data_IF_490305691668
#
_entry.id   IF_490305691668
#
_cell.length_a   1.000
_cell.length_b   1.000
_cell.length_c   1.000
_cell.angle_alpha   90.00
_cell.angle_beta   90.00
_cell.angle_gamma   90.00
#
_symmetry.space_group_name_H-M   'P 1'
#
loop_
_entity.id
_entity.type
_entity.pdbx_description
1 polymer ?
#
# COMPACT_ATOMS: atom_id res chain seq x y z
N UNK A 1 -27.47 -3.72 -21.07
CA UNK A 1 -27.30 -3.11 -19.94
C UNK A 1 -25.62 -3.80 -19.78
N UNK A 2 -25.27 -2.08 -19.77
CA UNK A 2 -23.37 -1.90 -19.14
C UNK A 2 -23.04 -2.45 -17.89
N UNK A 3 -22.64 -3.55 -18.12
CA UNK A 3 -21.87 -3.90 -16.74
C UNK A 3 -21.31 -3.07 -16.00
N UNK A 4 -22.31 -2.62 -15.09
CA UNK A 4 -21.12 -1.88 -14.13
C UNK A 4 -20.60 -2.29 -13.13
N UNK A 5 -20.11 -3.22 -13.59
CA UNK A 5 -18.80 -3.32 -12.20
C UNK A 5 -17.26 -2.89 -13.39
N UNK A 6 -16.22 -3.18 -12.20
CA UNK A 6 -15.02 -2.57 -12.73
C UNK A 6 -14.42 -4.10 -12.85
N UNK A 7 -14.90 -5.46 -12.41
CA UNK A 7 -14.55 -6.85 -12.43
C UNK A 7 -14.37 -6.63 -14.33
N UNK A 8 -12.89 -7.45 -14.40
CA UNK A 8 -12.38 -7.95 -15.66
C UNK A 8 -11.84 -9.45 -15.94
N UNK A 9 -12.12 -9.93 -16.77
CA UNK A 9 -11.75 -11.78 -16.78
C UNK A 9 -10.63 -11.69 -16.96
N UNK A 10 -9.90 -10.67 -17.21
CA UNK A 10 -8.29 -10.93 -16.82
C UNK A 10 -7.37 -9.67 -17.35
N UNK A 11 -6.41 -9.55 -17.16
CA UNK A 11 -5.23 -8.20 -16.70
C UNK A 11 -5.63 -8.01 -18.15
N UNK A 12 -5.41 -8.49 -19.05
CA UNK A 12 -5.76 -8.13 -20.39
C UNK A 12 -6.61 -7.15 -20.79
N UNK A 13 -7.78 -7.66 -20.12
CA UNK A 13 -9.14 -6.62 -20.47
C UNK A 13 -9.19 -5.55 -19.72
N UNK A 14 -8.82 -5.63 -18.65
CA UNK A 14 -8.31 -4.12 -17.48
C UNK A 14 -7.70 -3.15 -18.07
N UNK A 15 -6.40 -3.89 -19.30
CA UNK A 15 -5.81 -2.18 -19.66
C UNK A 15 -6.90 -2.22 -20.98
N UNK A 16 -7.39 -2.42 -21.27
CA UNK A 16 -8.92 -1.75 -22.17
C UNK A 16 -9.99 -0.98 -21.61
N UNK A 17 -9.89 -0.66 -20.01
CA UNK A 17 -10.47 -0.58 -19.14
C UNK A 17 -10.74 1.66 -20.03
N UNK A 18 -11.81 2.21 -19.81
CA UNK A 18 -11.74 3.25 -20.33
C UNK A 18 -10.93 4.43 -19.27
N UNK A 19 -10.70 5.19 -19.69
CA UNK A 19 -9.66 6.35 -18.99
C UNK A 19 -10.47 6.77 -17.54
N UNK A 20 -9.80 6.75 -16.60
CA UNK A 20 -10.29 7.36 -15.58
C UNK A 20 -10.71 8.82 -15.72
N UNK A 21 -11.35 9.26 -14.74
CA UNK A 21 -12.32 10.77 -14.98
C UNK A 21 -12.03 10.93 -13.34
N UNK A 22 -12.49 10.47 -12.58
CA UNK A 22 -12.16 10.70 -11.58
C UNK A 22 -11.00 9.77 -10.71
N UNK A 23 -10.22 10.76 -9.68
CA UNK A 23 -8.96 10.06 -8.71
C UNK A 23 -9.56 10.50 -6.52
N UNK A 24 -9.45 9.30 -6.47
CA UNK A 24 -9.37 9.58 -4.92
C UNK A 24 -8.51 9.79 -4.27
N UNK A 25 -7.97 10.29 -3.18
CA UNK A 25 -7.31 10.14 -1.94
C UNK A 25 -7.61 10.91 -0.80
N UNK A 26 -6.52 10.44 -0.06
CA UNK A 26 -6.73 10.95 1.58
C UNK A 26 -5.48 12.45 1.33
N UNK A 27 -6.23 13.39 2.54
CA UNK A 27 -5.51 14.10 3.19
C UNK A 27 -5.55 14.05 4.88
N UNK A 28 -4.58 14.20 5.52
CA UNK A 28 -4.89 14.75 7.06
C UNK A 28 -4.48 15.56 7.54
N UNK A 29 -4.66 15.77 8.97
CA UNK A 29 -4.65 17.41 9.61
C UNK A 29 -3.82 16.58 10.55
N UNK A 30 -4.11 15.46 10.73
CA UNK A 30 -3.88 14.51 12.23
C UNK A 30 -1.82 14.93 11.90
N UNK A 31 -0.95 15.16 12.91
CA UNK A 31 0.10 15.07 13.18
C UNK A 31 0.26 17.04 12.67
N UNK A 32 -0.41 17.57 12.05
CA UNK A 32 -0.26 18.96 11.59
C UNK A 32 -0.41 20.00 12.61
N UNK A 33 -1.02 19.36 14.12
CA UNK A 33 -1.20 20.24 14.84
C UNK A 33 -2.65 20.74 14.69
N UNK A 34 -3.46 21.26 13.93
CA UNK A 34 -4.84 21.65 13.05
C UNK A 34 -5.37 20.37 14.07
N UNK A 35 -6.64 21.02 14.45
CA UNK A 35 -7.69 20.11 15.19
C UNK A 35 -8.52 20.02 14.34
N UNK A 36 -8.75 19.02 13.22
CA UNK A 36 -10.06 18.65 12.37
C UNK A 36 -9.46 17.41 12.04
N UNK A 37 -11.07 16.79 11.47
CA UNK A 37 -10.65 15.68 10.98
C UNK A 37 -10.16 15.65 9.54
N UNK A 38 -9.11 14.37 9.36
CA UNK A 38 -8.98 13.78 8.12
C UNK A 38 -9.75 13.75 7.23
N UNK A 39 -9.51 13.62 5.67
CA UNK A 39 -10.55 13.86 4.76
C UNK A 39 -10.19 12.84 3.32
N UNK A 40 -11.43 12.68 3.31
CA UNK A 40 -11.13 12.20 1.24
C UNK A 40 -11.57 13.07 -0.01
N UNK A 41 -10.05 13.22 -0.31
CA UNK A 41 -10.72 14.41 -1.58
C UNK A 41 -10.74 13.41 -2.66
N UNK A 42 -11.64 14.07 -3.69
CA UNK A 42 -12.03 13.80 -4.74
C UNK A 42 -11.64 14.62 -5.61
N UNK A 43 -11.12 14.44 -6.97
CA UNK A 43 -10.41 15.27 -7.84
C UNK A 43 -10.81 14.84 -9.18
N UNK A 44 -10.90 15.89 -9.90
CA UNK A 44 -11.64 15.84 -11.48
C UNK A 44 -10.13 15.43 -12.42
N UNK A 45 -10.19 13.93 -12.67
CA UNK A 45 -9.52 13.69 -13.71
C UNK A 45 -9.38 13.90 -15.65
N UNK A 46 -10.86 14.09 -15.41
CA UNK A 46 -11.22 13.59 -16.76
C UNK A 46 -10.69 15.68 -17.42
N UNK A 47 -9.62 15.32 -18.86
CA UNK A 47 -9.11 16.43 -19.34
C UNK A 47 -9.64 17.62 -19.99
N UNK A 48 -10.92 16.59 -20.31
CA UNK A 48 -12.11 17.69 -20.91
C UNK A 48 -12.87 18.57 -20.03
N UNK A 49 -12.36 18.65 -18.66
CA UNK A 49 -13.00 18.94 -17.91
C UNK A 49 -12.61 20.39 -17.59
N UNK A 50 -13.74 21.42 -17.43
CA UNK A 50 -13.40 22.81 -17.04
C UNK A 50 -12.50 22.84 -15.52
N UNK A 51 -12.91 21.89 -14.65
CA UNK A 51 -12.41 21.81 -13.24
C UNK A 51 -10.89 20.52 -13.43
N UNK A 52 -10.32 19.89 -14.68
CA UNK A 52 -9.37 18.95 -14.44
C UNK A 52 -8.09 19.53 -13.24
N UNK A 53 -7.73 18.44 -12.83
CA UNK A 53 -6.77 18.45 -11.78
C UNK A 53 -7.53 19.67 -10.82
N UNK A 54 -8.58 19.85 -10.37
CA UNK A 54 -8.82 20.29 -9.20
C UNK A 54 -9.79 19.62 -8.38
N UNK A 55 -9.46 20.00 -6.92
CA UNK A 55 -10.73 19.20 -6.08
C UNK A 55 -11.75 19.76 -6.13
N UNK A 56 -12.75 18.75 -6.29
CA UNK A 56 -14.08 18.95 -6.55
C UNK A 56 -14.96 18.49 -5.29
N UNK A 57 -14.63 17.44 -4.69
CA UNK A 57 -15.07 17.23 -3.15
C UNK A 57 -14.42 17.10 -2.10
N UNK A 58 -14.46 17.09 -1.00
CA UNK A 58 -13.79 16.47 0.39
C UNK A 58 -15.05 16.17 1.16
N UNK A 59 -14.92 14.56 1.40
CA UNK A 59 -15.67 13.74 2.55
C UNK A 59 -14.89 13.78 4.41
N UNK A 60 -15.22 14.45 4.83
CA UNK A 60 -14.66 14.69 6.49
C UNK A 60 -15.02 13.45 7.17
N UNK A 61 -14.01 12.71 7.77
CA UNK A 61 -14.68 11.69 8.44
C UNK A 61 -14.86 12.14 9.71
N UNK A 62 -15.48 11.20 10.49
CA UNK A 62 -16.36 11.76 11.51
C UNK A 62 -15.41 12.34 13.29
N UNK A 63 -14.16 11.07 13.06
CA UNK A 63 -13.11 11.58 14.33
C UNK A 63 -12.40 12.31 13.83
N UNK A 64 -11.35 12.84 14.70
CA UNK A 64 -10.02 13.84 14.87
C UNK A 64 -9.28 12.46 14.97
N UNK A 65 -7.78 12.77 14.40
CA UNK A 65 -6.86 11.74 14.74
C UNK A 65 -6.54 10.20 14.65
N UNK A 66 -7.43 10.02 13.65
CA UNK A 66 -7.60 8.80 12.94
C UNK A 66 -6.80 8.81 11.95
N UNK A 67 -5.33 9.65 11.31
CA UNK A 67 -4.10 8.95 10.66
C UNK A 67 -4.89 8.30 9.45
N UNK A 68 -5.95 8.83 8.32
CA UNK A 68 -5.95 7.74 7.00
C UNK A 68 -4.71 7.58 6.41
N UNK A 69 -4.99 6.22 6.19
CA UNK A 69 -3.78 5.88 5.38
C UNK A 69 -4.15 5.23 4.39
N UNK A 70 -3.68 3.66 3.95
CA UNK A 70 -3.89 3.15 2.80
C UNK A 70 -5.43 2.80 2.54
N UNK A 71 -6.09 2.76 1.44
CA UNK A 71 -7.01 2.41 1.14
C UNK A 71 -8.00 1.49 0.30
N UNK A 72 -8.39 0.72 0.15
CA UNK A 72 -9.39 -0.28 -0.60
C UNK A 72 -10.06 -0.51 -1.08
N UNK A 73 -10.67 -0.85 -2.33
CA UNK A 73 -12.01 -1.78 -2.73
C UNK A 73 -12.82 -2.86 -2.64
N UNK A 74 -13.94 -2.47 -2.50
CA UNK A 74 -14.82 -3.88 -2.24
C UNK A 74 -14.61 -4.90 -3.08
N UNK A 75 -14.30 -4.06 -4.40
CA UNK A 75 -13.72 -5.27 -5.43
C UNK A 75 -12.89 -4.75 -6.27
N UNK A 76 -11.68 -5.39 -6.62
CA UNK A 76 -10.59 -5.31 -7.22
C UNK A 76 -11.10 -5.29 -9.18
N UNK A 77 -10.23 -4.89 -9.59
CA UNK A 77 -10.25 -4.65 -11.20
C UNK A 77 -9.87 -6.15 -11.87
N UNK A 78 -9.56 -7.10 -10.82
CA UNK A 78 -9.95 -8.53 -11.55
C UNK A 78 -10.20 -9.61 -10.19
N UNK A 79 -11.62 -9.31 -10.34
CA UNK A 79 -11.80 -9.39 -8.72
C UNK A 79 -12.10 -11.78 -8.66
N UNK A 80 -11.51 -12.07 -8.10
CA UNK A 80 -10.90 -13.12 -7.59
C UNK A 80 -12.70 -14.33 -7.94
N UNK A 81 -12.68 -15.16 -8.46
CA UNK A 81 -14.05 -16.26 -8.88
C UNK A 81 -15.12 -15.21 -9.35
N UNK A 82 -15.72 -13.78 -9.31
CA UNK A 82 -16.92 -12.92 -9.85
C UNK A 82 -16.03 -12.03 -10.50
N UNK A 83 -16.06 -11.89 -11.74
CA UNK A 83 -15.60 -10.38 -12.25
C UNK A 83 -16.77 -9.46 -12.32
N UNK A 84 -18.16 -10.06 -11.97
CA UNK A 84 -19.36 -9.09 -11.71
C UNK A 84 -19.48 -8.26 -10.67
N UNK A 85 -18.36 -8.61 -9.89
CA UNK A 85 -18.43 -7.61 -8.16
C UNK A 85 -18.58 -5.96 -8.93
N UNK A 86 -19.45 -5.04 -7.91
CA UNK A 86 -19.38 -3.77 -8.22
C UNK A 86 -18.29 -2.92 -7.34
N UNK A 87 -17.40 -2.36 -7.45
CA UNK A 87 -16.80 -1.92 -7.15
C UNK A 87 -17.49 -0.27 -6.94
N UNK A 88 -17.97 -0.64 -5.88
CA UNK A 88 -19.22 0.78 -5.28
C UNK A 88 -18.82 1.20 -3.61
N UNK A 89 -18.02 0.25 -3.00
CA UNK A 89 -17.39 1.26 -1.77
C UNK A 89 -15.77 1.24 -2.11
N UNK A 90 -15.51 2.24 -1.12
CA UNK A 90 -13.80 2.42 -0.78
C UNK A 90 -13.66 2.36 0.64
N UNK A 91 -13.08 1.36 1.10
CA UNK A 91 -12.79 1.00 2.47
C UNK A 91 -11.59 2.08 2.49
N UNK A 92 -11.48 3.02 3.90
CA UNK A 92 -10.52 4.15 4.20
C UNK A 92 -9.72 3.98 5.99
N UNK A 93 -9.02 3.32 5.99
CA UNK A 93 -8.76 2.73 7.53
C UNK A 93 -8.01 4.31 7.86
N UNK A 94 -8.16 4.31 9.55
CA UNK A 94 -7.34 5.25 9.84
C UNK A 94 -6.70 4.48 10.93
N UNK A 95 -5.14 4.04 10.61
CA UNK A 95 -3.90 3.83 11.47
C UNK A 95 -4.17 3.88 13.12
N UNK A 96 -4.17 5.21 13.53
CA UNK A 96 -4.42 5.31 15.05
C UNK A 96 -5.81 5.04 15.50
N UNK A 97 -6.58 5.28 15.19
CA UNK A 97 -7.89 4.75 15.47
C UNK A 97 -8.34 3.63 15.49
N UNK A 98 -7.96 2.70 14.69
CA UNK A 98 -8.18 1.41 14.13
C UNK A 98 -9.95 1.49 12.97
N UNK A 99 -10.47 2.69 13.14
CA UNK A 99 -11.61 2.98 12.39
C UNK A 99 -11.59 2.26 10.75
N UNK A 100 -12.25 1.92 10.70
CA UNK A 100 -12.24 1.54 9.13
C UNK A 100 -13.57 2.62 8.47
N UNK A 101 -13.44 3.63 7.69
CA UNK A 101 -14.32 4.28 6.94
C UNK A 101 -14.93 3.53 5.89
N UNK A 102 -16.38 2.69 5.22
CA UNK A 102 -16.66 2.60 4.14
C UNK A 102 -17.55 3.95 3.54
N UNK A 103 -16.59 4.37 2.49
CA UNK A 103 -17.39 5.09 1.57
C UNK A 103 -18.08 4.70 0.16
N UNK A 104 -19.72 5.46 0.25
CA UNK A 104 -20.04 5.30 -1.12
C UNK A 104 -19.82 5.57 -2.25
N UNK A 105 -19.37 5.45 -3.22
CA UNK A 105 -18.23 5.81 -4.59
C UNK A 105 -19.71 6.10 -5.31
N UNK A 106 -20.59 4.75 -5.46
CA UNK A 106 -21.39 4.18 -6.53
C UNK A 106 -22.32 5.24 -6.73
N UNK A 107 -22.95 5.85 -5.72
CA UNK A 107 -24.27 6.70 -5.44
C UNK A 107 -24.02 8.14 -6.52
N UNK A 108 -22.82 8.68 -5.97
CA UNK A 108 -21.94 9.82 -6.56
C UNK A 108 -20.61 9.87 -6.66
N UNK A 109 -20.15 9.42 -7.62
CA UNK A 109 -18.62 9.26 -7.79
C UNK A 109 -18.26 10.28 -7.39
N UNK A 110 -18.71 11.72 -7.92
CA UNK A 110 -17.86 13.14 -7.95
C UNK A 110 -18.22 13.64 -6.44
N UNK A 111 -19.25 13.39 -5.46
CA UNK A 111 -19.18 13.61 -4.49
C UNK A 111 -19.46 12.53 -3.36
N UNK A 112 -18.61 11.22 -3.07
CA UNK A 112 -19.10 10.57 -2.09
C UNK A 112 -19.61 10.72 -1.27
N UNK A 113 -19.93 9.66 -0.41
CA UNK A 113 -20.85 9.83 1.19
C UNK A 113 -20.27 8.69 2.21
N UNK A 114 -19.98 8.92 2.98
CA UNK A 114 -19.46 7.83 4.31
C UNK A 114 -21.05 6.80 4.35
N UNK A 115 -20.98 5.63 4.46
CA UNK A 115 -22.14 4.71 4.38
C UNK A 115 -21.73 3.91 5.87
N UNK A 116 -20.85 3.85 6.07
CA UNK A 116 -20.68 2.71 7.74
C UNK A 116 -19.07 2.99 8.17
N UNK A 117 -18.84 3.02 9.51
CA UNK A 117 -18.17 2.97 10.00
C UNK A 117 -17.81 1.65 10.90
N UNK A 118 -16.77 1.12 10.92
CA UNK A 118 -16.40 -0.24 11.47
C UNK A 118 -15.43 0.63 12.91
N UNK A 119 -16.30 0.77 13.96
CA UNK A 119 -15.39 1.16 15.33
C UNK A 119 -14.25 0.02 15.41
N UNK A 120 -12.62 0.93 15.81
CA UNK A 120 -11.96 0.40 16.12
C UNK A 120 -11.70 -0.40 17.58
N UNK A 121 -12.74 0.12 18.38
CA UNK A 121 -12.99 -0.30 19.58
C UNK A 121 -13.94 -2.11 19.36
N UNK A 122 -14.63 -2.18 18.49
CA UNK A 122 -15.27 -3.06 17.88
C UNK A 122 -14.71 -4.16 17.50
N UNK A 123 -13.33 -4.01 16.27
CA UNK A 123 -12.35 -4.51 16.17
C UNK A 123 -11.48 -5.21 16.84
N UNK A 124 -11.05 -4.35 18.30
CA UNK A 124 -10.11 -4.45 19.14
C UNK A 124 -11.04 -5.69 19.79
N UNK A 125 -12.29 -5.48 19.96
CA UNK A 125 -12.75 -6.51 21.18
C UNK A 125 -13.46 -7.88 20.87
N UNK A 126 -13.40 -7.77 19.59
CA UNK A 126 -14.12 -8.84 18.70
C UNK A 126 -12.78 -10.11 18.08
N UNK A 127 -11.67 -8.96 17.63
CA UNK A 127 -10.45 -10.04 16.96
C UNK A 127 -8.92 -9.64 18.00
N UNK A 128 -8.72 -8.82 18.75
CA UNK A 128 -7.69 -8.22 19.48
C UNK A 128 -6.56 -8.03 18.36
N UNK A 129 -7.03 -7.20 17.39
CA UNK A 129 -6.33 -6.69 16.22
C UNK A 129 -7.14 -4.91 16.20
N UNK A 130 -5.80 -4.38 16.30
CA UNK A 130 -5.14 -2.89 15.48
C UNK A 130 -4.75 -2.37 14.27
N UNK A 131 -4.65 -1.19 14.31
CA UNK A 131 -4.15 -0.48 12.99
C UNK A 131 -3.99 -1.27 11.71
N UNK A 132 -5.24 -0.77 11.03
CA UNK A 132 -5.81 -1.31 9.93
C UNK A 132 -4.95 -0.89 8.87
N UNK A 133 -4.08 -1.34 7.72
CA UNK A 133 -3.77 -1.07 6.83
C UNK A 133 -3.94 -1.64 5.31
N UNK A 134 -3.00 -2.61 4.68
CA UNK A 134 -3.70 -3.28 3.33
C UNK A 134 -5.07 -4.34 3.40
N UNK A 135 -6.16 -3.72 2.24
CA UNK A 135 -7.00 -4.10 1.96
C UNK A 135 -7.35 -4.54 0.79
N UNK A 136 -7.77 -5.93 0.79
CA UNK A 136 -8.22 -6.11 -0.51
C UNK A 136 -9.55 -7.77 -0.61
N UNK A 137 -9.81 -7.52 -1.47
CA UNK A 137 -11.39 -8.31 -1.75
C UNK A 137 -10.93 -9.29 -1.89
N UNK A 138 -11.40 -10.71 -1.60
CA UNK A 138 -11.36 -11.88 -2.22
C UNK A 138 -13.06 -12.27 -2.27
N UNK A 139 -13.16 -12.30 -3.55
CA UNK A 139 -14.60 -12.35 -4.36
C UNK A 139 -15.88 -11.63 -3.14
N UNK A 140 -16.93 -12.30 -2.37
CA UNK A 140 -17.81 -11.48 -1.53
C UNK A 140 -17.33 -11.12 -0.21
N UNK A 141 -15.76 -11.26 0.16
CA UNK A 141 -14.89 -11.26 1.48
C UNK A 141 -13.78 -9.60 1.10
N UNK A 142 -13.52 -9.59 2.66
CA UNK A 142 -12.92 -8.38 2.30
C UNK A 142 -11.43 -8.88 3.60
N UNK A 143 -10.41 -8.99 3.20
CA UNK A 143 -8.81 -9.24 4.12
C UNK A 143 -8.53 -8.09 5.04
N UNK A 144 -8.27 -7.58 5.62
CA UNK A 144 -7.22 -6.39 5.86
C UNK A 144 -6.15 -6.53 6.92
N UNK A 145 -5.29 -6.17 6.38
CA UNK A 145 -3.45 -6.22 7.32
C UNK A 145 -3.79 -5.61 8.68
N UNK A 146 -3.93 -6.22 9.66
CA UNK A 146 -3.87 -5.02 11.07
C UNK A 146 -2.66 -5.50 11.55
N UNK A 147 -1.44 -4.33 11.94
CA UNK A 147 -0.38 -4.06 11.92
C UNK A 147 0.03 -4.56 13.77
N UNK A 148 -0.74 -4.32 14.44
CA UNK A 148 -0.75 -4.93 15.97
C UNK A 148 -2.06 -5.78 16.60
N UNK A 149 -1.92 -5.81 17.77
CA UNK A 149 -2.55 -6.85 18.88
C UNK A 149 -3.62 -5.41 19.08
N UNK A 150 -4.72 -5.33 20.09
CA UNK A 150 -5.79 -4.62 20.60
C UNK A 150 -4.84 -3.48 21.44
N UNK A 151 -3.06 -3.75 22.07
CA UNK A 151 -2.78 -2.62 22.69
C UNK A 151 -1.39 -2.07 22.12
N UNK A 152 -1.64 -2.47 21.12
CA UNK A 152 -0.95 -1.47 19.75
C UNK A 152 0.55 -3.13 19.77
N UNK A 153 0.67 -4.23 20.43
CA UNK A 153 1.78 -4.88 19.89
C UNK A 153 2.25 -5.76 19.25
N UNK A 154 3.50 -6.29 18.52
CA UNK A 154 3.25 -7.42 18.23
C UNK A 154 2.63 -8.89 18.87
N UNK A 155 2.45 -9.99 17.82
CA UNK A 155 1.96 -9.63 16.40
C UNK A 155 0.53 -9.06 16.03
N UNK A 156 0.39 -8.55 14.99
CA UNK A 156 -0.79 -8.27 14.26
C UNK A 156 -1.45 -9.10 13.86
N UNK A 157 -2.35 -9.01 12.39
CA UNK A 157 -2.81 -10.33 11.63
C UNK A 157 -3.86 -10.15 10.74
N UNK A 158 -4.81 -10.50 10.29
CA UNK A 158 -5.69 -10.21 9.56
C UNK A 158 -7.09 -10.14 10.05
N UNK A 159 -7.67 -8.99 9.51
CA UNK A 159 -8.87 -9.01 9.80
C UNK A 159 -10.24 -8.74 8.69
N UNK A 160 -11.21 -10.38 8.80
CA UNK A 160 -11.83 -10.84 8.23
C UNK A 160 -13.42 -10.02 8.02
N UNK A 161 -13.78 -10.03 6.91
CA UNK A 161 -14.96 -8.82 6.81
C UNK A 161 -16.02 -9.59 5.73
N UNK A 162 -16.93 -10.00 5.83
CA UNK A 162 -18.16 -10.08 4.61
C UNK A 162 -18.37 -8.95 3.92
N UNK A 163 -19.26 -9.26 2.94
CA UNK A 163 -19.29 -7.86 1.66
C UNK A 163 -20.13 -7.12 2.06
N UNK A 164 -20.74 -6.98 3.07
CA UNK A 164 -21.73 -5.94 3.86
C UNK A 164 -21.02 -5.66 5.34
N UNK A 165 -19.73 -5.38 5.43
CA UNK A 165 -19.13 -5.22 6.05
C UNK A 165 -19.09 -5.23 7.44
N UNK A 166 -19.34 -6.65 7.68
CA UNK A 166 -19.67 -7.10 9.21
C UNK A 166 -18.37 -8.16 9.68
N UNK A 167 -17.45 -7.44 10.72
CA UNK A 167 -16.57 -8.45 11.39
C UNK A 167 -16.89 -10.02 10.98
N UNK A 168 -16.02 -10.92 10.82
CA UNK A 168 -16.51 -12.61 10.59
C UNK A 168 -15.16 -13.10 11.55
N UNK A 169 -14.13 -12.50 11.67
CA UNK A 169 -12.98 -12.62 12.93
C UNK A 169 -11.62 -12.32 12.45
N UNK A 170 -11.02 -13.42 12.70
CA UNK A 170 -9.75 -13.13 12.33
C UNK A 170 -9.60 -14.06 10.81
N UNK A 171 -8.85 -13.67 9.89
CA UNK A 171 -8.69 -14.71 8.37
C UNK A 171 -8.34 -15.81 8.68
N UNK A 172 -6.76 -15.32 8.92
CA UNK A 172 -6.00 -16.50 9.37
C UNK A 172 -6.22 -17.72 10.49
N UNK A 173 -5.76 -18.57 10.76
CA UNK A 173 -6.21 -19.79 11.93
C UNK A 173 -5.01 -19.87 12.94
N UNK A 174 -3.62 -19.44 12.35
CA UNK A 174 -2.42 -18.56 13.38
C UNK A 174 -1.25 -18.23 12.42
N UNK A 175 -0.94 -17.35 13.36
CA UNK A 175 0.61 -16.54 13.17
C UNK A 175 1.24 -17.35 12.76
N UNK A 176 1.68 -18.49 13.44
CA UNK A 176 3.16 -18.76 13.63
C UNK A 176 3.96 -18.24 14.46
N UNK A 177 5.41 -18.23 13.96
CA UNK A 177 6.45 -17.17 14.54
C UNK A 177 6.55 -15.69 14.37
N UNK A 178 5.55 -15.54 13.08
CA UNK A 178 5.57 -14.48 12.49
C UNK A 178 5.37 -12.94 13.71
N UNK A 179 6.68 -12.33 13.60
CA UNK A 179 6.83 -11.27 14.47
C UNK A 179 5.90 -9.86 14.39
N UNK A 180 5.90 -9.55 12.86
CA UNK A 180 5.07 -8.40 12.61
C UNK A 180 4.26 -8.44 11.32
N UNK A 181 3.66 -7.39 10.91
CA UNK A 181 3.00 -7.50 9.80
C UNK A 181 3.11 -6.02 8.87
N UNK A 182 2.73 -6.33 7.64
CA UNK A 182 2.87 -4.63 6.60
C UNK A 182 1.83 -5.39 5.75
N UNK A 183 2.16 -5.68 4.62
CA UNK A 183 1.25 -5.58 3.78
C UNK A 183 1.24 -7.15 3.02
N UNK A 184 -0.06 -7.80 2.29
CA UNK A 184 -0.08 -8.96 1.60
C UNK A 184 -0.65 -8.96 0.40
N UNK A 185 -0.49 -10.31 -0.16
CA UNK A 185 -0.74 -10.29 -1.82
C UNK A 185 -1.43 -11.77 -1.94
N UNK A 186 -2.25 -12.26 -2.54
CA UNK A 186 -2.77 -13.62 -2.70
C UNK A 186 -2.37 -14.27 -4.02
N UNK A 187 -2.55 -14.96 -4.61
CA UNK A 187 -2.37 -15.56 -5.66
C UNK A 187 -3.34 -17.52 -5.40
N UNK A 188 -4.85 -17.40 -5.08
CA UNK A 188 -5.50 -18.70 -5.08
C UNK A 188 -4.98 -19.37 -6.07
N UNK A 189 -4.51 -19.55 -7.30
CA UNK A 189 -4.49 -20.91 -7.97
C UNK A 189 -2.90 -21.44 -8.13
N UNK A 190 -2.34 -21.35 -7.22
CA UNK A 190 -1.07 -20.93 -6.59
C UNK A 190 -1.17 -22.14 -5.11
N UNK A 191 -2.25 -21.44 -4.14
CA UNK A 191 -2.70 -21.65 -2.97
C UNK A 191 -1.28 -21.13 -2.14
N UNK A 192 -1.40 -19.88 -2.75
CA UNK A 192 -0.51 -19.00 -1.81
C UNK A 192 -0.84 -17.42 -1.77
N UNK A 193 -0.38 -16.91 -0.39
CA UNK A 193 -0.25 -15.80 -0.08
C UNK A 193 1.06 -14.94 0.28
N UNK A 194 1.66 -14.08 0.19
CA UNK A 194 2.63 -13.13 0.59
C UNK A 194 2.19 -12.46 1.47
N UNK A 195 3.24 -12.14 2.25
CA UNK A 195 3.31 -11.36 3.40
C UNK A 195 4.73 -10.09 4.39
N UNK A 196 4.21 -9.30 4.29
CA UNK A 196 6.00 -8.90 4.77
C UNK A 196 5.69 -8.20 5.88
N UNK A 197 7.10 -7.47 7.14
CA UNK A 197 6.69 -7.18 8.00
C UNK A 197 7.65 -5.94 7.94
N UNK A 198 6.82 -4.84 8.56
CA UNK A 198 7.23 -3.63 9.13
C UNK A 198 7.51 -3.42 10.75
N UNK A 199 6.52 -3.24 11.76
CA UNK A 199 7.05 -3.06 12.97
C UNK A 199 5.73 -3.04 14.03
N UNK A 200 5.70 -3.48 14.98
CA UNK A 200 4.87 -3.24 15.88
C UNK A 200 4.21 -1.81 15.87
N UNK A 201 2.56 -1.26 16.11
CA UNK A 201 2.40 0.08 16.30
C UNK A 201 3.17 0.64 17.26
N UNK A 202 3.65 0.43 18.60
CA UNK A 202 3.98 1.23 19.46
C UNK A 202 5.56 1.63 19.09
N UNK A 203 6.13 0.55 18.05
CA UNK A 203 7.61 1.21 17.66
C UNK A 203 7.22 2.04 16.86
N UNK A 204 6.39 2.02 15.40
CA UNK A 204 6.77 3.16 14.54
C UNK A 204 5.85 4.16 14.56
N UNK A 205 4.84 4.18 15.22
CA UNK A 205 3.68 5.28 15.50
C UNK A 205 4.61 6.80 16.32
N UNK A 206 4.98 6.02 17.36
CA UNK A 206 5.79 7.68 18.14
C UNK A 206 6.98 8.12 17.09
N UNK A 207 7.45 7.71 15.76
CA UNK A 207 8.64 8.51 14.62
C UNK A 207 9.70 7.05 14.67
N UNK A 208 10.58 7.69 13.77
CA UNK A 208 11.41 6.43 12.81
C UNK A 208 13.04 6.46 14.34
N UNK A 209 13.27 5.44 14.89
CA UNK A 209 14.19 5.55 15.82
C UNK A 209 15.24 4.50 15.19
N UNK A 210 16.62 5.08 14.90
CA UNK A 210 17.70 3.74 14.37
C UNK A 210 17.90 2.89 15.19
N UNK A 211 18.11 2.96 16.53
CA UNK A 211 18.37 2.03 17.53
C UNK A 211 17.33 1.22 17.69
N UNK A 212 16.07 1.12 17.28
CA UNK A 212 15.47 0.00 17.49
C UNK A 212 15.10 -0.76 16.19
N UNK A 213 15.57 -0.31 15.48
CA UNK A 213 16.55 -0.76 13.78
C UNK A 213 17.25 -2.55 14.63
N UNK A 214 18.42 -1.77 15.17
CA UNK A 214 19.38 -2.68 15.56
C UNK A 214 19.03 -3.38 17.00
N UNK A 215 17.91 -3.18 17.47
CA UNK A 215 17.32 -3.72 19.00
C UNK A 215 16.39 -5.24 18.11
N UNK A 216 16.17 -5.17 16.35
CA UNK A 216 15.42 -5.44 15.63
C UNK A 216 13.76 -5.96 16.36
N UNK A 217 13.38 -4.58 16.46
CA UNK A 217 11.79 -3.84 16.45
C UNK A 217 11.71 -3.77 14.88
N UNK A 218 12.17 -4.16 13.83
CA UNK A 218 11.63 -3.57 13.14
C UNK A 218 11.85 -5.52 11.85
N UNK A 219 10.87 -5.75 10.85
CA UNK A 219 11.21 -6.88 9.81
C UNK A 219 11.97 -6.92 9.22
N UNK A 220 12.36 -8.08 9.08
CA UNK A 220 13.50 -8.64 7.84
C UNK A 220 13.12 -9.53 7.12
N UNK A 221 11.79 -10.26 6.53
CA UNK A 221 11.18 -11.54 6.33
C UNK A 221 10.10 -11.14 5.64
N UNK A 222 9.88 -12.14 4.68
CA UNK A 222 8.55 -12.40 3.84
C UNK A 222 8.09 -13.62 4.06
N UNK A 223 6.92 -14.02 4.64
CA UNK A 223 5.92 -14.97 4.49
C UNK A 223 5.47 -15.39 3.31
N UNK A 224 5.41 -16.46 3.45
CA UNK A 224 4.59 -17.44 2.18
C UNK A 224 3.43 -18.31 3.25
N UNK A 225 2.43 -18.33 2.39
CA UNK A 225 0.86 -18.93 3.44
C UNK A 225 0.58 -20.12 2.89
N UNK A 226 0.36 -20.90 3.20
CA UNK A 226 -0.75 -21.93 2.59
C UNK A 226 -2.13 -21.06 2.71
N UNK A 227 -2.69 -20.65 1.42
CA UNK A 227 -3.72 -20.15 1.60
C UNK A 227 -5.33 -20.57 1.90
N UNK A 228 -5.19 -21.96 1.80
CA UNK A 228 -6.29 -22.29 1.98
C UNK A 228 -6.37 -23.22 3.38
N UNK A 229 -5.23 -23.41 3.94
CA UNK A 229 -4.96 -23.61 5.39
C UNK A 229 -4.86 -22.66 6.18
N UNK A 230 -4.58 -21.08 5.66
CA UNK A 230 -4.46 -19.98 6.33
C UNK A 230 -3.76 -19.75 7.59
N UNK A 231 -2.75 -20.58 7.35
CA UNK A 231 -1.27 -20.59 8.40
C UNK A 231 -0.09 -20.16 7.36
N UNK A 232 1.11 -19.98 7.53
CA UNK A 232 2.33 -19.91 6.99
C UNK A 232 2.53 -21.21 7.04
N UNK A 233 3.77 -21.26 6.10
CA UNK A 233 4.18 -22.24 4.91
C UNK A 233 5.80 -22.39 4.93
N UNK A 234 6.32 -21.12 4.39
CA UNK A 234 7.63 -20.82 4.61
C UNK A 234 8.12 -19.80 4.46
N UNK A 235 9.40 -18.97 5.45
CA UNK A 235 9.93 -17.99 5.61
C UNK A 235 11.00 -17.36 4.78
N UNK A 236 11.18 -16.41 4.41
CA UNK A 236 12.13 -16.01 3.24
C UNK A 236 13.30 -15.52 4.85
N UNK A 237 13.96 -15.68 4.82
CA UNK A 237 14.79 -14.89 5.77
C UNK A 237 15.92 -13.42 5.52
N UNK A 238 15.23 -12.55 4.89
CA UNK A 238 16.47 -11.67 3.77
C UNK A 238 17.74 -10.96 4.68
N UNK A 239 17.52 -11.28 6.05
CA UNK A 239 19.11 -10.46 6.22
C UNK A 239 19.52 -8.60 6.36
N UNK A 240 20.25 -8.31 5.85
CA UNK A 240 20.73 -7.17 5.61
C UNK A 240 19.79 -6.98 4.59
N UNK A 241 19.72 -7.49 3.76
CA UNK A 241 18.90 -6.97 2.13
C UNK A 241 17.97 -7.29 2.64
N UNK A 242 17.08 -7.09 3.32
CA UNK A 242 15.37 -7.45 3.28
C UNK A 242 15.28 -6.23 4.89
N UNK A 243 15.94 -5.04 5.00
CA UNK A 243 15.61 -4.47 6.59
C UNK A 243 14.09 -3.64 5.82
N UNK A 244 13.37 -3.93 6.76
CA UNK A 244 11.76 -3.23 6.63
C UNK A 244 11.39 -3.50 5.38
N UNK A 245 11.06 -4.97 4.71
CA UNK A 245 10.15 -5.50 3.50
C UNK A 245 8.74 -4.77 4.01
N UNK A 246 8.46 -4.18 3.00
CA UNK A 246 6.89 -2.83 2.87
C UNK A 246 6.29 -4.13 1.92
N UNK A 247 6.11 -3.43 0.97
CA UNK A 247 4.69 -3.50 -0.17
C UNK A 247 5.23 -4.53 -0.68
N UNK A 248 4.12 -5.85 -0.69
CA UNK A 248 4.07 -7.18 -1.63
C UNK A 248 3.31 -7.00 -3.16
N UNK A 249 3.75 -7.84 -4.28
CA UNK A 249 3.44 -8.25 -5.40
C UNK A 249 3.33 -9.19 -6.61
N UNK A 250 2.23 -10.26 -6.24
CA UNK A 250 2.60 -11.02 -7.41
C UNK A 250 2.25 -10.77 -8.47
N UNK A 251 2.74 -10.95 -9.67
CA UNK A 251 2.35 -10.55 -11.09
C UNK A 251 0.93 -10.79 -11.42
N UNK A 252 0.31 -9.68 -12.06
CA UNK A 252 -1.35 -9.70 -12.49
C UNK A 252 -1.52 -11.25 -13.26
N UNK A 253 -0.53 -11.88 -13.86
CA UNK A 253 -0.99 -12.91 -14.78
C UNK A 253 -1.11 -14.16 -13.62
N UNK A 254 -2.58 -15.05 -13.35
CA UNK A 254 -2.72 -15.94 -12.62
C UNK A 254 -1.79 -17.36 -12.51
N UNK A 255 -1.31 -17.25 -13.89
CA UNK A 255 -0.62 -18.69 -14.24
C UNK A 255 1.23 -18.16 -13.53
N UNK A 256 1.43 -17.66 -13.41
CA UNK A 256 2.95 -17.01 -12.93
C UNK A 256 2.90 -16.96 -11.27
N UNK A 257 4.00 -17.21 -11.15
CA UNK A 257 4.70 -17.70 -9.95
C UNK A 257 5.30 -16.51 -9.14
N UNK A 258 5.75 -15.40 -9.84
CA UNK A 258 6.49 -14.03 -9.61
C UNK A 258 5.91 -13.17 -8.90
N UNK A 259 6.69 -12.93 -8.20
CA UNK A 259 6.46 -11.45 -6.93
C UNK A 259 7.54 -11.04 -6.41
N UNK A 260 7.39 -9.53 -6.18
CA UNK A 260 8.18 -9.19 -5.70
C UNK A 260 8.21 -7.90 -4.27
N UNK A 261 9.21 -7.55 -3.44
CA UNK A 261 8.73 -6.70 -3.00
C UNK A 261 9.61 -5.49 -2.43
N UNK A 262 9.34 -4.76 -2.08
CA UNK A 262 10.30 -3.36 -1.68
C UNK A 262 10.92 -3.57 -0.49
N UNK A 263 12.40 -3.57 -0.11
CA UNK A 263 12.64 -3.66 1.40
C UNK A 263 13.24 -1.94 1.73
N UNK A 264 12.58 -1.16 2.51
CA UNK A 264 12.67 0.35 2.56
C UNK A 264 14.15 0.30 3.03
N UNK A 265 14.27 -0.11 4.25
CA UNK A 265 15.70 0.95 4.83
C UNK A 265 16.88 0.07 4.15
N UNK A 266 17.08 -1.26 3.19
CA UNK A 266 18.21 -1.70 2.82
C UNK A 266 18.40 -1.04 1.22
N UNK A 267 16.74 -0.44 0.99
CA UNK A 267 16.95 0.51 -0.37
C UNK A 267 16.51 -0.71 -1.70
N UNK A 268 16.07 -2.02 -1.78
CA UNK A 268 16.68 -2.80 -2.62
C UNK A 268 14.74 -3.56 -3.00
N UNK A 269 14.93 -4.41 -4.09
CA UNK A 269 13.98 -5.26 -4.55
C UNK A 269 14.34 -6.43 -4.74
N UNK A 270 13.20 -7.39 -3.69
CA UNK A 270 13.45 -8.69 -3.36
C UNK A 270 12.53 -9.08 -4.55
N UNK A 271 12.63 -10.00 -5.44
CA UNK A 271 12.21 -11.27 -6.44
C UNK A 271 12.17 -12.54 -5.77
N UNK A 272 11.03 -12.87 -5.66
CA UNK A 272 10.60 -14.15 -5.50
C UNK A 272 9.87 -15.10 -6.52
N UNK A 273 10.12 -16.93 -6.77
CA UNK A 273 9.31 -17.34 -7.70
C UNK A 273 9.12 -18.86 -7.43
N UNK A 274 8.93 -19.84 -7.88
CA UNK A 274 9.07 -21.12 -8.07
C UNK A 274 9.42 -21.13 -9.23
N UNK A 275 10.30 -22.29 -8.89
CA UNK A 275 11.44 -22.91 -9.40
C UNK A 275 10.94 -24.37 -10.41
N UNK A 276 11.78 -24.93 -10.90
CA UNK A 276 11.28 -26.24 -11.68
C UNK A 276 11.02 -26.99 -11.21
N UNK A 277 11.23 -27.72 -9.92
CA UNK A 277 11.11 -28.28 -8.60
C UNK A 277 10.13 -27.88 -7.84
N UNK A 278 9.48 -26.75 -7.99
CA UNK A 278 7.88 -26.21 -7.49
C UNK A 278 8.52 -25.67 -5.92
N UNK A 279 9.16 -25.25 -5.70
CA UNK A 279 10.02 -24.84 -4.44
C UNK A 279 10.26 -23.42 -4.84
N UNK A 280 9.27 -22.84 -3.58
CA UNK A 280 9.88 -21.11 -3.69
C UNK A 280 10.85 -20.76 -3.27
N UNK A 281 11.93 -19.55 -4.22
CA UNK A 281 12.84 -19.53 -4.17
C UNK A 281 13.04 -17.87 -3.94
N UNK A 282 14.16 -16.81 -4.23
CA UNK A 282 14.37 -15.65 -3.53
C UNK A 282 15.28 -15.04 -3.82
N UNK A 283 15.72 -13.72 -4.44
CA UNK A 283 16.65 -12.88 -5.17
C UNK A 283 16.73 -11.77 -4.61
N UNK A 284 17.70 -10.61 -4.55
CA UNK A 284 17.46 -9.48 -4.86
C UNK A 284 18.34 -8.98 -6.25
N UNK A 285 17.38 -7.94 -6.76
CA UNK A 285 17.44 -8.19 -7.79
C UNK A 285 17.48 -6.47 -8.24
N UNK A 286 17.30 -5.58 -7.81
CA UNK A 286 17.58 -3.85 -7.71
C UNK A 286 18.26 -3.58 -5.81
N UNK A 287 19.51 -2.72 -6.52
CA UNK A 287 20.07 -2.15 -5.28
C UNK A 287 19.65 -0.34 -5.69
N UNK A 288 19.34 0.25 -4.75
CA UNK A 288 19.63 2.14 -4.55
C UNK A 288 20.22 2.69 -3.86
N UNK A 289 21.46 2.62 -4.27
CA UNK A 289 22.50 3.82 -3.59
C UNK A 289 22.27 4.49 -3.31
N UNK A 290 22.64 4.63 -1.78
CA UNK A 290 22.46 5.42 -0.80
C UNK A 290 22.90 6.32 -1.35
N UNK A 291 22.78 7.88 -1.19
CA UNK A 291 23.30 9.38 -1.62
C UNK A 291 23.99 10.05 -0.13
N UNK A 292 25.07 10.92 -0.87
CA UNK A 292 25.31 11.61 0.49
C UNK A 292 24.48 12.68 0.69
N UNK A 293 24.62 13.25 2.00
CA UNK A 293 23.74 14.71 2.23
C UNK A 293 24.25 15.20 3.51
N UNK A 294 24.44 16.76 3.19
CA UNK A 294 25.67 17.30 4.04
C UNK A 294 25.21 17.17 5.19
N UNK A 295 23.75 17.32 5.50
CA UNK A 295 23.11 17.50 7.29
C UNK A 295 22.89 16.43 7.28
N UNK A 296 23.42 15.23 7.34
CA UNK A 296 23.17 13.88 7.42
C UNK A 296 24.15 13.00 7.52
N UNK A 297 24.51 12.69 8.92
CA UNK A 297 25.72 12.02 9.52
C UNK A 297 26.09 10.68 8.54
N UNK A 298 25.05 10.22 7.91
CA UNK A 298 25.23 8.77 6.93
C UNK A 298 24.65 9.34 5.71
N UNK A 299 24.90 8.65 4.65
CA UNK A 299 24.32 8.46 3.04
C UNK A 299 22.62 8.24 3.42
N UNK A 300 22.07 8.63 2.53
CA UNK A 300 20.94 8.90 2.81
C UNK A 300 20.01 7.68 2.26
N UNK A 301 19.26 6.62 2.79
CA UNK A 301 19.01 5.57 1.64
C UNK A 301 17.87 5.75 1.10
N UNK A 302 17.56 5.10 -0.24
CA UNK A 302 15.74 5.42 -1.06
C UNK A 302 14.86 5.47 -0.04
N UNK A 303 14.83 4.58 1.13
CA UNK A 303 13.33 4.21 1.34
C UNK A 303 12.27 3.64 1.03
N UNK A 304 12.10 3.04 0.29
CA UNK A 304 11.27 2.20 -0.81
C UNK A 304 10.19 1.79 0.01
N UNK A 305 9.07 2.45 -0.25
CA UNK A 305 8.08 2.50 0.85
C UNK A 305 6.48 2.20 -0.02
N UNK A 306 6.17 2.25 -1.39
CA UNK A 306 5.83 1.43 -2.41
C UNK A 306 6.31 0.82 -3.88
N UNK A 307 5.91 0.04 -3.88
CA UNK A 307 5.79 -0.91 -5.41
C UNK A 307 4.54 -1.15 -6.20
N UNK A 308 4.15 -0.85 -7.52
CA UNK A 308 3.29 -1.26 -7.81
C UNK A 308 3.89 -2.45 -9.28
N UNK A 309 3.52 -2.99 -10.03
CA UNK A 309 3.19 -3.61 -11.51
C UNK A 309 2.60 -3.19 -12.05
N UNK A 310 2.52 -3.28 -13.68
CA UNK A 310 1.77 -2.63 -14.89
C UNK A 310 0.81 -3.79 -14.89
N UNK A 311 -0.43 -3.59 -15.40
CA UNK A 311 -1.17 -5.15 -15.87
C UNK A 311 -0.58 -5.94 -17.01
N UNK A 312 0.14 -5.52 -17.43
CA UNK A 312 0.74 -6.62 -18.57
C UNK A 312 2.06 -7.24 -17.92
N UNK A 313 2.59 -7.14 -16.67
CA UNK A 313 3.51 -7.37 -15.84
C UNK A 313 4.73 -7.14 -16.41
N UNK A 314 5.27 -6.13 -17.59
CA UNK A 314 6.39 -5.63 -17.97
C UNK A 314 7.08 -4.61 -16.98
N UNK A 315 6.21 -3.83 -16.24
CA UNK A 315 7.25 -2.67 -15.79
C UNK A 315 6.88 -2.83 -14.44
N UNK A 316 7.48 -2.82 -13.35
CA UNK A 316 7.55 -2.29 -12.04
C UNK A 316 7.95 -1.11 -11.56
N UNK A 317 6.96 -0.78 -10.80
CA UNK A 317 7.68 0.98 -10.44
C UNK A 317 7.71 0.93 -8.98
N UNK A 318 8.77 1.75 -8.24
CA UNK A 318 9.00 1.86 -6.80
C UNK A 318 8.93 3.72 -6.57
N UNK A 319 8.65 4.03 -5.45
CA UNK A 319 9.25 5.44 -5.23
C UNK A 319 10.49 5.42 -4.11
N UNK A 320 11.18 6.13 -4.07
CA UNK A 320 12.32 6.41 -2.99
C UNK A 320 11.61 7.37 -2.20
N UNK A 321 11.14 7.05 -1.03
CA UNK A 321 10.63 8.27 0.02
C UNK A 321 11.86 9.47 0.56
N UNK A 322 12.97 9.23 0.52
CA UNK A 322 13.62 10.14 0.88
C UNK A 322 14.63 10.34 0.19
N UNK A 323 14.93 9.88 -1.10
CA UNK A 323 15.85 10.29 -2.26
C UNK A 323 14.21 11.40 -2.90
N UNK A 324 13.18 10.76 -2.95
CA UNK A 324 12.01 12.30 -3.87
C UNK A 324 12.46 11.45 -5.02
N UNK A 325 12.53 10.22 -6.09
CA UNK A 325 12.10 10.12 -7.20
C UNK A 325 11.35 8.50 -7.30
N UNK A 326 10.58 8.69 -7.86
CA UNK A 326 10.28 7.93 -8.84
C UNK A 326 10.50 6.59 -10.24
N UNK A 327 10.90 5.61 -9.53
CA UNK A 327 11.51 4.04 -10.76
C UNK A 327 10.80 3.64 -11.61
N UNK A 328 11.17 3.15 -12.91
CA UNK A 328 10.40 2.60 -13.70
C UNK A 328 11.68 1.06 -14.55
N UNK A 329 10.94 0.24 -13.82
CA UNK A 329 12.22 -0.86 -14.57
C UNK A 329 11.23 -1.62 -15.21
N UNK A 330 11.66 -2.13 -16.60
CA UNK A 330 11.48 -3.40 -17.58
C UNK A 330 11.86 -4.45 -16.86
N UNK A 331 10.56 -5.44 -16.15
CA UNK A 331 10.86 -6.77 -15.56
C UNK A 331 10.47 -7.63 -16.86
N UNK A 332 10.35 -7.77 -18.02
CA UNK A 332 10.13 -8.61 -19.05
C UNK A 332 11.00 -10.10 -18.40
N UNK A 333 11.82 -9.89 -17.87
CA UNK A 333 13.33 -10.94 -17.42
C UNK A 333 13.18 -10.22 -16.28
N UNK A 334 12.30 -10.67 -15.20
CA UNK A 334 12.17 -10.68 -13.97
C UNK A 334 13.60 -10.67 -12.61
N UNK A 335 14.55 -11.77 -13.47
CA UNK A 335 15.87 -11.61 -13.35
C UNK A 335 16.82 -10.82 -13.52
N UNK A 336 16.99 -9.83 -14.24
CA UNK A 336 17.26 -8.94 -15.01
C UNK A 336 16.68 -7.66 -14.95
N UNK A 337 16.06 -7.11 -14.43
CA UNK A 337 15.65 -5.65 -14.44
C UNK A 337 16.12 -4.91 -14.93
N UNK A 338 15.47 -3.71 -15.82
CA UNK A 338 16.08 -2.89 -16.72
C UNK A 338 16.12 -1.25 -16.11
N UNK A 339 16.42 -0.56 -15.54
CA UNK A 339 15.71 1.05 -15.75
C UNK A 339 15.74 1.64 -17.04
N UNK A 340 14.55 2.08 -16.94
CA UNK A 340 13.69 2.81 -18.46
C UNK A 340 13.51 3.72 -17.85
N UNK A 341 12.58 4.46 -17.12
CA UNK A 341 12.50 5.84 -16.53
C UNK A 341 12.67 6.14 -15.22
N UNK A 342 12.63 7.37 -14.53
CA UNK A 342 13.12 8.19 -13.23
C UNK A 342 12.70 9.60 -13.34
N UNK A 343 11.66 9.95 -12.59
CA UNK A 343 11.12 11.23 -12.13
C UNK A 343 11.65 11.33 -10.98
N UNK A 344 11.51 12.25 -10.87
CA UNK A 344 12.00 13.63 -9.14
C UNK A 344 10.53 14.18 -8.76
N UNK A 345 10.24 14.18 -7.31
CA UNK A 345 9.14 14.56 -6.90
C UNK A 345 9.41 15.00 -5.33
N UNK A 346 9.60 16.00 -5.15
CA UNK A 346 9.80 15.98 -3.62
C UNK A 346 10.99 15.70 -2.80
N UNK A 347 11.10 15.07 -1.94
CA UNK A 347 12.97 14.71 -1.16
C UNK A 347 13.99 15.09 -0.63
N UNK A 348 14.75 14.72 0.09
CA UNK A 348 15.47 15.39 0.67
C UNK A 348 16.92 15.75 0.06
N UNK A 349 16.89 15.27 -1.19
CA UNK A 349 17.73 15.35 -2.42
C UNK A 349 17.82 16.51 -3.20
N UNK A 350 16.15 17.42 -3.26
CA UNK A 350 16.10 18.43 -3.92
C UNK A 350 16.26 18.54 -5.18
N UNK A 351 16.03 17.04 -6.01
CA UNK A 351 16.45 17.43 -7.51
C UNK A 351 15.03 17.45 -8.13
N UNK A 352 13.93 17.35 -7.57
CA UNK A 352 12.89 17.59 -8.05
C UNK A 352 12.64 19.21 -8.59
N UNK A 353 11.72 19.34 -9.72
CA UNK A 353 11.57 20.46 -10.31
C UNK A 353 10.55 21.00 -9.40
N UNK A 354 10.24 22.23 -9.55
CA UNK A 354 8.70 22.91 -9.02
C UNK A 354 8.05 22.84 -10.28
N UNK A 355 6.91 22.56 -9.94
CA UNK A 355 5.65 22.53 -10.56
C UNK A 355 4.82 24.10 -10.38
N UNK A 356 4.83 24.80 -11.72
CA UNK A 356 3.83 26.04 -11.43
C UNK A 356 4.69 26.87 -10.72
N UNK A 357 5.86 27.15 -10.39
CA UNK A 357 6.21 27.93 -9.11
C UNK A 357 6.24 27.22 -7.93
N UNK A 358 5.91 25.99 -7.56
CA UNK A 358 5.65 25.97 -6.55
C UNK A 358 6.62 24.54 -6.23
N UNK A 359 7.50 24.48 -5.00
CA UNK A 359 7.83 23.39 -4.31
C UNK A 359 6.85 22.21 -4.12
N UNK A 360 7.09 21.22 -4.78
CA UNK A 360 6.22 20.18 -3.95
C UNK A 360 7.70 19.50 -2.97
N UNK A 361 6.89 19.73 -1.39
CA UNK A 361 7.13 19.08 -0.35
C UNK A 361 6.99 17.39 0.17
N UNK A 362 8.09 16.95 1.11
CA UNK A 362 7.88 15.57 1.37
C UNK A 362 8.19 14.67 0.52
N UNK A 363 8.61 13.28 0.32
CA UNK A 363 8.82 12.60 -1.11
C UNK A 363 8.03 11.32 -1.27
N UNK A 364 7.63 11.36 -2.66
CA UNK A 364 7.02 10.29 -3.25
C UNK A 364 6.43 8.77 -2.14
N UNK A 365 5.59 8.74 -1.62
CA UNK A 365 5.05 7.49 -0.79
C UNK A 365 3.89 6.57 -1.30
N UNK A 366 2.44 7.38 -1.33
CA UNK A 366 1.77 6.37 -2.79
C UNK A 366 1.88 6.77 -3.71
N UNK A 367 1.56 5.45 -5.02
CA UNK A 367 1.52 5.42 -6.03
C UNK A 367 0.62 4.83 -6.40
N UNK A 368 -0.29 5.37 -7.83
CA UNK A 368 -1.27 4.63 -8.31
C UNK A 368 -1.21 4.56 -9.80
N UNK A 369 -0.85 3.04 -10.72
CA UNK A 369 -0.93 3.20 -11.73
C UNK A 369 -2.25 3.35 -12.89
N UNK A 370 -2.30 4.01 -13.81
CA UNK A 370 -4.29 3.82 -14.41
C UNK A 370 -3.87 2.54 -15.08
N UNK A 371 -4.97 2.14 -15.51
CA UNK A 371 -4.92 0.24 -15.84
C UNK A 371 -4.52 0.27 -17.54
N UNK A 372 -4.60 0.90 -17.79
CA UNK A 372 -3.84 1.04 -19.12
C UNK A 372 -2.48 1.68 -19.11
N UNK A 373 -1.44 1.64 -17.90
CA UNK A 373 -0.60 1.99 -17.98
C UNK A 373 0.44 3.28 -18.16
N UNK A 374 -0.98 4.10 -18.61
CA UNK A 374 -0.30 5.31 -19.36
C UNK A 374 -0.24 6.48 -18.61
N UNK A 375 -0.58 6.35 -17.10
CA UNK A 375 -0.56 7.82 -16.15
C UNK A 375 0.00 7.02 -14.99
N UNK A 376 0.74 7.67 -14.07
CA UNK A 376 0.96 7.63 -12.82
C UNK A 376 0.90 8.71 -11.80
N UNK A 377 -0.36 8.07 -10.27
CA UNK A 377 -0.63 9.08 -9.58
C UNK A 377 0.42 8.85 -8.08
N UNK A 378 0.74 9.93 -7.83
CA UNK A 378 1.83 9.92 -6.60
C UNK A 378 1.11 11.06 -5.40
N UNK A 379 1.65 10.25 -4.02
CA UNK A 379 1.06 11.44 -3.26
C UNK A 379 2.29 11.39 -2.24
N UNK A 380 2.33 12.73 -1.11
CA UNK A 380 3.98 12.74 -0.66
C UNK A 380 3.87 12.51 0.31
N UNK A 381 2.79 12.01 1.32
CA UNK A 381 2.72 12.17 2.90
C UNK A 381 3.16 10.36 3.43
N UNK A 382 4.12 10.06 3.85
CA UNK A 382 4.35 8.57 4.66
C UNK A 382 3.54 8.25 5.60
N UNK A 383 3.69 8.96 7.26
CA UNK A 383 3.04 8.92 8.10
C UNK A 383 3.12 9.91 9.16
N UNK A 384 2.57 10.44 9.33
CA UNK A 384 2.44 12.10 10.22
C UNK A 384 3.75 12.41 10.47
N UNK A 385 4.09 11.46 12.13
CA UNK A 385 5.15 11.17 12.92
C UNK A 385 6.66 11.42 12.10
N UNK A 386 6.56 10.21 11.18
CA UNK A 386 8.03 10.49 10.50
C UNK A 386 8.06 11.68 9.14
N UNK A 387 6.48 11.54 8.58
CA UNK A 387 6.56 13.54 7.69
C UNK A 387 7.42 14.30 8.87
N UNK A 388 6.70 14.22 9.77
CA UNK A 388 7.62 15.66 10.91
C UNK A 388 8.88 15.36 11.23
N UNK A 389 9.30 14.43 10.72
CA UNK A 389 10.80 14.49 11.06
C UNK A 389 11.32 14.20 10.19
N UNK A 390 11.56 14.25 8.75
CA UNK A 390 11.94 14.17 7.47
C UNK A 390 11.54 15.28 7.23
N UNK A 391 10.32 16.00 6.51
CA UNK A 391 9.78 16.77 5.98
C UNK A 391 8.87 18.14 7.04
N UNK A 392 9.47 18.64 7.87
CA UNK A 392 8.67 18.91 8.73
C UNK A 392 8.03 20.25 8.48
N UNK A 393 8.34 20.89 6.93
CA UNK A 393 7.50 21.72 6.39
C UNK A 393 6.10 21.05 5.84
N UNK A 394 6.26 19.83 5.69
CA UNK A 394 4.78 19.24 5.11
C UNK A 394 3.74 19.26 6.08
N UNK A 395 3.71 20.50 7.17
CA UNK A 395 2.48 20.69 8.18
C UNK A 395 2.06 21.75 7.88
N UNK A 396 2.73 22.99 6.84
CA UNK A 396 2.43 24.18 6.67
C UNK A 396 1.95 24.13 4.97
#
# INVERSE_FOLDING_TARGET
MECCGPGYASPADAIRAPRENILYTIAIYTGTGIQKPDYLVTIDADPDSPTYSQVIHRLEMPGIGDELHHMGWNACSSCFDDSSMSRSYLLVPGVRSSNIHIVDTATDPRAPRLHKVIEGAEIKSKTDLSAPHTIHCLGSEIIISMLGDARGEAPGGYLHLDKDFNILGRWENSMGDIPFGYDFWYQPRHNVMASSEWAAPNTFMPGFDLEEVGHLKYGRRIHLWDFEKKEPKQTFYLGEDGLVPLEVRFHHDPDSSHGFCGAALSANIIHWWKDDAGEWQWEKIIDVENEPHPEWPIPVPGVISVILLSMDDKYLYFCNWLHGDIRQYDISDPHNPKLTGQVWMGGLLEKAPEVNGVKVTGGPQMIQLSLDGTRLYATTSLFSTWDNQFYPEIRT
#
